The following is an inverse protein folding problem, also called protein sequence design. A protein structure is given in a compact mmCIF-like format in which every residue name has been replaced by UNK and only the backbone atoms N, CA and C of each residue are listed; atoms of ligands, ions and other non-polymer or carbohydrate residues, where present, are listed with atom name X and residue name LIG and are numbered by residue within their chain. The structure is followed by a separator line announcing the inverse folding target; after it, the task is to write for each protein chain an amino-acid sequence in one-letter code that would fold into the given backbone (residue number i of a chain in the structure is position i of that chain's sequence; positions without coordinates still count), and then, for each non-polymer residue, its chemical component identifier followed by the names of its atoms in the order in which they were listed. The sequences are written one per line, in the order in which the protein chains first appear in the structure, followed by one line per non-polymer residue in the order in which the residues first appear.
data_IF_767829812039
#
_entry.id   IF_767829812039
#
_cell.length_a   1.000
_cell.length_b   1.000
_cell.length_c   1.000
_cell.angle_alpha   90.00
_cell.angle_beta   90.00
_cell.angle_gamma   90.00
#
_symmetry.space_group_name_H-M   'P 1'
#
loop_
_entity.id
_entity.type
_entity.pdbx_description
1 polymer ?
#
# COMPACT_ATOMS: atom_id res chain seq x y z
N UNK A 1 -6.45 12.43 25.91
CA UNK A 1 -5.53 11.29 26.88
C UNK A 1 -4.67 11.32 26.28
N UNK A 2 -3.25 12.13 26.34
CA UNK A 2 -2.18 11.33 26.02
C UNK A 2 -1.55 9.82 26.31
N UNK A 3 -1.81 8.82 25.19
CA UNK A 3 -1.45 7.75 25.07
C UNK A 3 -0.10 7.61 24.70
N UNK A 4 0.80 7.22 25.96
CA UNK A 4 2.44 7.04 26.01
C UNK A 4 2.08 6.02 24.55
N UNK A 5 3.20 6.00 23.64
CA UNK A 5 3.34 5.91 22.22
C UNK A 5 4.62 5.04 22.49
N UNK A 6 4.22 3.36 23.79
CA UNK A 6 5.14 2.64 23.74
C UNK A 6 4.74 1.53 22.26
N UNK A 7 6.37 1.53 21.44
CA UNK A 7 6.24 0.94 20.59
C UNK A 7 5.99 -0.50 20.64
N UNK A 8 5.00 -1.27 20.19
CA UNK A 8 4.39 -2.51 19.85
C UNK A 8 5.03 -3.32 19.20
N UNK A 9 6.38 -2.85 18.80
CA UNK A 9 6.67 -3.51 17.52
C UNK A 9 7.62 -4.91 18.29
N UNK A 10 7.83 -5.88 17.73
CA UNK A 10 9.16 -6.50 18.22
C UNK A 10 10.43 -6.12 17.51
N UNK A 11 11.53 -6.37 17.77
CA UNK A 11 12.82 -5.69 17.76
C UNK A 11 13.22 -5.83 16.45
N UNK A 12 14.06 -5.60 15.92
CA UNK A 12 14.31 -6.04 14.42
C UNK A 12 15.73 -6.83 14.74
N UNK A 13 16.17 -8.12 14.59
CA UNK A 13 17.31 -9.00 15.13
C UNK A 13 18.77 -8.02 14.02
N UNK A 14 19.30 -8.26 15.45
CA UNK A 14 20.55 -7.39 14.68
C UNK A 14 20.81 -6.38 15.88
N UNK A 15 22.64 -6.35 15.55
CA UNK A 15 23.10 -5.50 16.40
C UNK A 15 22.77 -3.75 16.06
N UNK A 16 22.43 -3.24 17.50
CA UNK A 16 22.03 -1.56 17.31
C UNK A 16 22.56 -0.57 16.73
N UNK A 17 22.26 -0.05 15.66
CA UNK A 17 23.09 1.30 14.93
C UNK A 17 24.26 1.60 16.38
N UNK A 18 25.40 1.53 16.05
CA UNK A 18 26.76 1.45 16.69
C UNK A 18 26.44 3.62 16.45
N UNK A 19 27.02 4.04 17.84
CA UNK A 19 27.08 5.80 17.82
C UNK A 19 28.20 6.25 16.64
N UNK A 20 29.17 5.90 16.11
CA UNK A 20 29.83 5.97 14.65
C UNK A 20 28.91 6.21 13.41
N UNK A 21 28.31 4.48 13.40
CA UNK A 21 27.81 4.90 12.14
C UNK A 21 26.37 5.96 12.40
N UNK A 22 25.86 5.89 13.40
CA UNK A 22 24.74 6.90 13.38
C UNK A 22 25.28 8.16 13.18
N UNK A 23 26.82 8.58 13.79
CA UNK A 23 27.44 9.87 13.23
C UNK A 23 27.80 9.99 11.75
N UNK A 24 27.98 8.73 11.05
CA UNK A 24 28.39 9.08 9.56
C UNK A 24 26.64 9.50 8.81
N UNK A 25 25.92 8.06 9.00
CA UNK A 25 24.67 7.94 8.77
C UNK A 25 23.90 9.69 8.58
N UNK A 26 24.39 10.64 9.81
CA UNK A 26 23.87 11.96 9.71
C UNK A 26 24.54 12.75 8.96
N UNK A 27 25.99 12.70 9.04
CA UNK A 27 26.96 13.69 8.42
C UNK A 27 26.34 13.45 6.25
N UNK A 28 26.23 12.02 6.00
CA UNK A 28 26.50 11.59 4.45
C UNK A 28 24.88 12.34 4.14
N UNK A 29 23.79 12.03 5.37
CA UNK A 29 22.14 12.76 5.02
C UNK A 29 21.95 14.10 4.85
N UNK A 30 23.16 14.91 5.84
CA UNK A 30 23.23 16.34 5.39
C UNK A 30 23.76 16.76 3.93
N UNK A 31 24.39 15.60 3.10
CA UNK A 31 25.04 15.98 2.29
C UNK A 31 24.39 15.25 0.94
N UNK A 32 24.00 14.36 0.92
CA UNK A 32 23.05 13.75 0.00
C UNK A 32 21.68 14.13 -0.74
N UNK A 33 21.25 14.11 -1.75
CA UNK A 33 19.88 14.93 -2.27
C UNK A 33 19.02 13.86 -2.20
N UNK A 34 17.85 13.50 -1.28
CA UNK A 34 16.52 12.75 -1.12
C UNK A 34 15.55 13.11 -2.10
N UNK A 35 15.75 13.80 -3.24
CA UNK A 35 14.95 14.31 -4.32
C UNK A 35 14.06 13.38 -4.46
N UNK A 36 13.59 11.76 -5.02
CA UNK A 36 12.42 11.29 -4.63
C UNK A 36 11.26 11.41 -3.17
N UNK A 37 12.38 10.95 -2.25
CA UNK A 37 11.55 10.55 -1.23
C UNK A 37 10.94 12.07 -1.12
N UNK A 38 11.78 13.48 -1.23
CA UNK A 38 11.30 14.66 -0.51
C UNK A 38 9.42 15.05 -1.73
N UNK A 39 9.53 14.01 -2.31
CA UNK A 39 8.33 14.09 -3.23
C UNK A 39 7.26 13.25 -2.68
N UNK A 40 7.19 12.47 -1.49
CA UNK A 40 6.03 12.29 -0.87
C UNK A 40 5.34 13.78 -0.31
N UNK A 41 3.92 13.70 -0.27
CA UNK A 41 3.02 14.42 0.36
C UNK A 41 1.85 13.95 0.94
N UNK A 42 1.50 12.55 0.83
CA UNK A 42 0.39 12.50 1.31
C UNK A 42 0.16 11.12 2.08
N UNK A 43 -0.70 11.23 3.52
CA UNK A 43 -0.59 10.18 3.98
C UNK A 43 -1.92 9.25 3.75
N UNK A 44 -2.38 7.93 3.67
CA UNK A 44 -3.29 7.34 3.92
C UNK A 44 -2.91 6.51 4.95
N UNK A 45 -4.08 5.99 5.76
CA UNK A 45 -4.40 4.99 6.50
C UNK A 45 -5.31 3.89 5.75
N UNK A 46 -5.55 2.41 5.75
CA UNK A 46 -6.10 1.53 5.31
C UNK A 46 -6.19 0.38 5.91
N UNK A 47 -6.91 -0.39 5.15
CA UNK A 47 -6.54 -2.59 5.50
C UNK A 47 -6.06 -2.67 4.31
N UNK A 48 -5.22 -3.85 4.27
CA UNK A 48 -4.88 -4.95 3.08
C UNK A 48 -5.32 -5.57 3.74
N UNK A 49 -5.70 -7.02 2.54
CA UNK A 49 -6.28 -8.26 2.48
C UNK A 49 -4.73 -8.98 1.76
N UNK A 50 -4.58 -10.16 1.88
CA UNK A 50 -3.99 -11.38 1.03
C UNK A 50 -5.07 -11.87 0.39
N UNK A 51 -4.66 -11.73 -1.09
CA UNK A 51 -5.28 -11.76 -2.25
C UNK A 51 -6.53 -12.84 -2.38
N UNK A 52 -5.36 -14.36 -1.71
CA UNK A 52 -5.97 -15.62 -1.91
C UNK A 52 -6.81 -15.94 -0.28
N UNK A 53 -6.41 -14.75 0.70
CA UNK A 53 -7.19 -15.14 1.97
C UNK A 53 -7.48 -13.66 2.78
N UNK A 54 -8.76 -13.02 2.36
CA UNK A 54 -9.19 -11.83 3.22
C UNK A 54 -9.68 -12.47 4.53
N UNK A 55 -9.25 -12.89 5.00
CA UNK A 55 -9.40 -13.32 6.65
C UNK A 55 -8.07 -12.87 7.11
N UNK A 56 -7.04 -12.38 6.13
CA UNK A 56 -6.14 -12.06 7.27
C UNK A 56 -5.78 -10.34 6.84
N UNK A 57 -5.30 -9.74 7.61
CA UNK A 57 -6.13 -8.36 7.43
C UNK A 57 -4.17 -7.54 8.23
N UNK A 58 -3.87 -6.71 7.11
CA UNK A 58 -2.77 -5.81 7.92
C UNK A 58 -2.96 -3.99 7.97
N UNK A 59 -3.13 -3.71 8.86
CA UNK A 59 -3.11 -1.88 8.85
C UNK A 59 -1.76 -1.65 8.11
N UNK A 60 -2.33 -0.46 7.15
CA UNK A 60 -1.50 -0.07 6.13
C UNK A 60 -1.20 1.73 6.53
N UNK A 61 -0.24 2.04 6.29
CA UNK A 61 -0.49 3.17 5.93
C UNK A 61 0.80 3.97 4.45
N UNK A 62 0.17 4.25 3.78
CA UNK A 62 0.63 4.64 3.00
C UNK A 62 1.62 5.97 2.76
N UNK A 63 2.50 6.28 2.22
CA UNK A 63 3.28 7.39 1.86
C UNK A 63 3.59 7.60 0.59
N UNK A 64 2.74 8.84 -0.03
CA UNK A 64 2.61 8.57 -1.48
C UNK A 64 3.18 9.89 -2.33
N UNK A 65 3.16 10.03 -3.05
CA UNK A 65 3.87 10.72 -4.25
C UNK A 65 3.02 10.58 -5.49
N UNK A 66 2.58 11.76 -6.18
CA UNK A 66 1.65 12.34 -7.80
C UNK A 66 3.08 11.73 -8.75
N UNK A 67 3.20 10.37 -9.32
CA UNK A 67 3.92 11.11 -10.65
C UNK A 67 3.18 11.83 -11.67
N UNK A 68 1.92 11.48 -12.01
CA UNK A 68 1.33 13.03 -12.16
C UNK A 68 -0.64 12.83 -11.82
N UNK A 69 -1.35 13.49 -12.56
CA UNK A 69 -3.17 13.40 -11.80
C UNK A 69 -3.43 12.41 -11.98
N UNK A 70 -3.19 11.15 -12.94
CA UNK A 70 -3.64 10.10 -12.51
C UNK A 70 -2.67 8.30 -12.05
N UNK A 71 -1.64 8.85 -11.87
CA UNK A 71 -0.92 7.95 -11.28
C UNK A 71 -0.35 8.26 -10.01
N UNK A 72 -0.19 7.79 -8.95
CA UNK A 72 0.20 7.74 -7.70
C UNK A 72 1.36 6.02 -7.89
N UNK A 73 2.46 6.28 -6.45
CA UNK A 73 3.41 5.26 -5.82
C UNK A 73 3.61 5.94 -4.71
N UNK A 74 3.35 4.50 -3.84
CA UNK A 74 3.49 4.80 -2.33
C UNK A 74 4.50 3.58 -1.90
N UNK A 75 5.10 4.36 -0.72
CA UNK A 75 5.97 3.19 0.57
C UNK A 75 4.71 3.08 1.36
N UNK A 76 4.77 1.44 1.60
CA UNK A 76 3.50 0.80 2.37
C UNK A 76 3.98 0.77 4.03
N UNK A 77 4.13 1.01 5.25
CA UNK A 77 4.69 0.81 5.91
C UNK A 77 3.29 0.01 7.20
N UNK A 78 3.91 -0.69 8.02
CA UNK A 78 2.84 -1.64 9.09
C UNK A 78 2.25 -0.33 10.10
N UNK A 79 3.07 0.83 10.55
CA UNK A 79 2.54 1.75 11.79
C UNK A 79 2.94 3.29 11.15
N UNK A 80 2.29 4.45 11.71
CA UNK A 80 3.15 5.40 11.21
C UNK A 80 4.23 5.82 11.95
N UNK A 81 4.79 5.18 12.97
CA UNK A 81 5.73 5.62 13.67
C UNK A 81 7.32 5.48 13.16
N UNK A 82 8.07 5.98 13.46
CA UNK A 82 9.30 6.55 13.34
C UNK A 82 10.57 5.39 12.77
N UNK A 83 9.40 3.91 13.66
CA UNK A 83 10.14 2.75 13.40
C UNK A 83 9.53 1.60 12.87
N UNK A 84 8.53 2.20 11.73
CA UNK A 84 8.05 1.46 11.24
C UNK A 84 8.57 0.53 10.31
N UNK A 85 7.72 -0.63 10.08
CA UNK A 85 8.38 -1.37 8.86
C UNK A 85 7.98 -1.32 7.83
N UNK A 86 9.19 -0.90 6.65
CA UNK A 86 8.66 -0.71 4.84
C UNK A 86 8.09 -2.51 4.97
N UNK A 87 6.77 -2.63 4.76
CA UNK A 87 6.39 -4.00 4.33
C UNK A 87 5.97 -3.51 2.92
N UNK A 88 5.90 -3.00 1.92
CA UNK A 88 5.17 -2.87 0.79
C UNK A 88 5.35 -1.69 -0.17
N UNK A 89 4.41 -2.15 -1.51
CA UNK A 89 4.63 -0.85 -2.57
C UNK A 89 2.85 -0.72 -3.00
N UNK A 90 2.71 0.19 -2.89
CA UNK A 90 1.68 0.46 -3.94
C UNK A 90 1.56 1.09 -4.82
N UNK A 91 0.94 0.70 -6.46
CA UNK A 91 0.87 2.12 -7.20
C UNK A 91 -0.93 1.97 -7.22
N UNK A 92 -1.53 3.33 -7.82
CA UNK A 92 -2.44 3.79 -7.61
C UNK A 92 -2.85 4.38 -8.94
N UNK A 93 -3.96 4.35 -9.86
CA UNK A 93 -3.67 4.58 -11.31
C UNK A 93 -5.60 5.06 -11.07
N UNK A 94 -6.33 6.03 -12.35
CA UNK A 94 -7.38 6.42 -12.79
C UNK A 94 -7.88 5.22 -13.03
N UNK A 95 -8.97 5.02 -13.27
CA UNK A 95 -9.82 3.99 -13.68
C UNK A 95 -9.97 4.55 -15.42
N UNK A 96 -9.39 5.34 -15.74
CA UNK A 96 -9.26 5.18 -17.27
C UNK A 96 -8.08 4.58 -17.77
N UNK A 97 -7.19 4.99 -16.56
CA UNK A 97 -5.77 3.94 -17.20
C UNK A 97 -6.01 2.79 -17.10
N UNK A 98 -6.31 2.21 -16.05
CA UNK A 98 -6.51 0.84 -15.62
C UNK A 98 -7.48 0.15 -16.66
N UNK A 99 -8.29 0.84 -17.08
CA UNK A 99 -9.19 0.14 -18.65
C UNK A 99 -8.63 -0.07 -19.64
N UNK A 100 -6.58 0.31 -19.88
CA UNK A 100 -6.29 -0.01 -20.85
C UNK A 100 -5.27 -1.15 -20.09
N UNK A 101 -5.22 -1.51 -18.96
CA UNK A 101 -4.26 -2.89 -18.70
C UNK A 101 -5.24 -4.06 -19.50
N UNK A 102 -4.04 -4.73 -19.99
CA UNK A 102 -4.21 -6.05 -19.95
C UNK A 102 -5.18 -7.24 -18.51
N UNK A 103 -5.91 -7.81 -19.38
CA UNK A 103 -7.27 -8.62 -18.53
C UNK A 103 -6.49 -9.22 -17.27
N UNK A 104 -5.55 -9.93 -17.88
CA UNK A 104 -4.52 -10.66 -16.87
C UNK A 104 -3.61 -9.75 -16.09
N UNK A 105 -3.31 -8.69 -16.15
CA UNK A 105 -2.89 -7.79 -15.31
C UNK A 105 -3.76 -6.95 -14.29
N UNK A 106 -5.08 -6.62 -14.52
CA UNK A 106 -6.04 -6.11 -14.30
C UNK A 106 -6.13 -7.18 -13.14
N UNK A 107 -6.08 -8.11 -13.06
CA UNK A 107 -6.39 -9.09 -11.36
C UNK A 107 -5.64 -9.03 -10.41
N UNK A 108 -4.51 -8.35 -10.41
CA UNK A 108 -3.61 -7.97 -9.56
C UNK A 108 -3.77 -6.15 -8.86
N UNK A 109 -4.83 -6.05 -9.37
CA UNK A 109 -5.33 -4.69 -8.75
C UNK A 109 -7.06 -4.81 -7.84
N UNK A 110 -7.12 -4.03 -7.41
CA UNK A 110 -8.32 -3.69 -6.09
C UNK A 110 -9.01 -2.44 -6.72
N UNK A 111 -10.08 -1.98 -6.68
CA UNK A 111 -10.95 -0.91 -6.60
C UNK A 111 -10.66 -0.27 -5.14
N UNK A 112 -10.48 1.27 -4.77
CA UNK A 112 -10.91 1.72 -3.76
C UNK A 112 -12.18 2.24 -3.24
N UNK A 113 -12.89 1.85 -4.20
CA UNK A 113 -14.17 2.68 -4.30
C UNK A 113 -14.96 2.57 -2.52
N UNK A 114 -14.81 0.98 -1.93
CA UNK A 114 -15.48 0.58 -1.25
C UNK A 114 -14.86 0.98 0.18
N UNK A 115 -13.72 1.12 0.62
CA UNK A 115 -12.68 1.25 1.71
C UNK A 115 -12.92 2.95 1.54
N UNK A 116 -12.85 3.17 0.55
CA UNK A 116 -12.53 5.03 0.83
C UNK A 116 -14.55 5.35 1.17
N UNK A 117 -15.05 4.61 0.51
CA UNK A 117 -16.65 5.13 0.59
C UNK A 117 -17.66 4.76 1.96
N UNK A 118 -16.49 3.64 2.50
CA UNK A 118 -16.89 3.12 3.77
C UNK A 118 -16.32 3.91 5.06
N UNK A 119 -15.37 4.58 4.70
CA UNK A 119 -14.43 5.81 6.04
C UNK A 119 -13.43 4.85 6.16
N UNK A 120 -13.01 3.77 5.85
CA UNK A 120 -11.87 2.61 6.23
C UNK A 120 -10.47 3.27 5.20
N UNK A 121 -10.44 3.94 4.22
CA UNK A 121 -9.12 4.57 4.03
C UNK A 121 -9.48 5.92 4.23
N UNK A 122 -8.56 6.18 5.32
CA UNK A 122 -8.66 7.90 5.82
C UNK A 122 -7.30 8.42 5.55
N UNK A 123 -7.82 9.31 5.56
CA UNK A 123 -5.86 10.37 5.96
C UNK A 123 -5.88 10.72 7.30
N UNK A 124 -4.99 10.56 8.18
CA UNK A 124 -4.80 10.73 9.55
C UNK A 124 -4.58 12.44 9.67
N UNK A 125 -4.75 12.42 10.37
CA UNK A 125 -4.59 14.02 10.73
C UNK A 125 -5.41 15.21 10.30
N UNK A 126 -5.74 14.60 9.17
CA UNK A 126 -6.77 15.88 8.53
C UNK A 126 -7.81 16.17 8.56
N UNK A 127 -8.40 17.20 8.47
CA UNK A 127 -9.98 17.65 8.85
C UNK A 127 -10.59 17.07 7.72
N UNK A 128 -11.74 16.27 8.03
CA UNK A 128 -12.66 15.87 7.12
C UNK A 128 -13.07 16.63 6.15
N UNK A 129 -13.42 17.82 5.87
CA UNK A 129 -13.35 18.59 5.03
C UNK A 129 -12.61 18.92 3.75
N UNK A 130 -10.93 18.76 3.94
CA UNK A 130 -9.79 18.62 3.72
C UNK A 130 -10.17 17.64 2.74
N UNK A 131 -10.12 16.72 3.18
CA UNK A 131 -9.67 15.48 2.75
C UNK A 131 -10.56 14.53 1.30
N UNK A 132 -12.00 15.66 1.62
CA UNK A 132 -13.14 15.19 1.05
C UNK A 132 -12.97 15.64 -0.49
N UNK A 133 -11.86 16.47 -1.26
CA UNK A 133 -11.95 16.37 -2.48
C UNK A 133 -11.16 15.18 -3.20
N UNK A 134 -9.82 14.68 -2.21
CA UNK A 134 -8.84 14.15 -2.89
C UNK A 134 -9.68 12.33 -2.29
N UNK A 135 -10.08 11.96 -1.59
CA UNK A 135 -10.68 10.62 -1.05
C UNK A 135 -11.62 10.80 -2.32
N UNK A 136 -12.55 11.65 -2.87
CA UNK A 136 -13.53 11.88 -4.26
C UNK A 136 -12.74 11.58 -5.02
N UNK A 137 -11.65 11.78 -5.71
CA UNK A 137 -10.97 11.22 -6.73
C UNK A 137 -10.31 9.54 -6.30
N UNK A 138 -9.94 9.44 -5.38
CA UNK A 138 -9.27 7.71 -4.72
C UNK A 138 -10.68 6.96 -4.56
N UNK A 139 -11.49 7.31 -4.42
CA UNK A 139 -12.81 6.42 -4.86
C UNK A 139 -12.63 5.85 -6.09
N UNK A 140 -12.05 6.35 -7.14
CA UNK A 140 -12.23 6.35 -8.76
C UNK A 140 -10.93 5.40 -9.55
N UNK A 141 -10.15 5.57 -8.51
CA UNK A 141 -8.91 4.81 -8.81
C UNK A 141 -8.92 3.30 -8.33
N UNK A 142 -7.84 2.76 -9.16
CA UNK A 142 -7.24 0.94 -8.75
C UNK A 142 -5.86 1.26 -8.30
N UNK A 143 -5.74 0.22 -7.10
CA UNK A 143 -4.69 -0.01 -6.53
C UNK A 143 -3.67 -1.19 -7.06
N UNK A 144 -2.60 -1.78 -7.15
CA UNK A 144 -1.44 -2.75 -7.24
C UNK A 144 -0.93 -2.64 -6.11
N UNK A 145 -0.92 -3.44 -4.94
CA UNK A 145 -0.71 -3.65 -4.36
C UNK A 145 0.66 -5.14 -4.12
N UNK A 146 1.78 -4.62 -3.47
CA UNK A 146 2.97 -5.63 -3.26
C UNK A 146 3.03 -5.67 -1.80
N UNK A 147 3.30 -6.41 -0.95
CA UNK A 147 3.78 -6.84 0.28
C UNK A 147 4.65 -7.90 0.55
N UNK A 148 5.95 -7.18 1.26
CA UNK A 148 7.31 -7.64 0.89
C UNK A 148 7.52 -8.51 1.95
N UNK A 149 6.61 -7.95 3.45
CA UNK A 149 6.58 -8.22 4.73
C UNK A 149 5.42 -8.89 5.47
N UNK A 150 5.34 -9.70 5.67
CA UNK A 150 3.66 -10.29 6.30
C UNK A 150 3.59 -10.62 7.76
N UNK A 151 3.85 -8.97 8.00
CA UNK A 151 3.69 -8.85 9.46
C UNK A 151 2.85 -9.71 10.34
N UNK A 152 1.59 -9.93 10.01
CA UNK A 152 0.79 -10.48 10.84
C UNK A 152 0.97 -12.10 11.60
N UNK A 153 2.13 -12.35 10.58
CA UNK A 153 2.79 -13.62 11.11
C UNK A 153 3.96 -13.73 12.29
N UNK A 154 3.99 -12.40 12.46
CA UNK A 154 5.04 -12.35 13.66
C UNK A 154 6.53 -12.38 13.32
N UNK A 155 6.89 -12.81 12.19
CA UNK A 155 8.31 -12.81 12.05
C UNK A 155 8.89 -11.53 11.94
N UNK A 156 10.26 -11.72 12.47
CA UNK A 156 11.06 -10.40 12.78
C UNK A 156 11.51 -9.87 11.70
N UNK A 157 11.78 -10.91 10.32
CA UNK A 157 12.93 -10.09 9.18
C UNK A 157 11.61 -10.53 8.11
N UNK A 158 11.70 -9.83 6.88
CA UNK A 158 10.63 -9.86 5.42
C UNK A 158 10.96 -11.28 5.20
N UNK A 159 10.51 -12.35 5.58
CA UNK A 159 10.53 -13.59 5.03
C UNK A 159 9.24 -14.10 3.58
N UNK A 160 9.58 -15.05 3.43
CA UNK A 160 8.69 -15.51 2.24
C UNK A 160 8.68 -14.52 0.78
N UNK A 161 8.17 -15.15 0.00
CA UNK A 161 7.89 -14.45 -1.34
C UNK A 161 6.77 -13.19 -1.11
N UNK A 162 7.05 -12.27 -2.36
CA UNK A 162 6.09 -11.11 -2.14
C UNK A 162 4.40 -11.62 -2.24
N UNK A 163 3.77 -10.70 -1.59
CA UNK A 163 1.88 -11.05 -2.00
C UNK A 163 1.00 -9.99 -2.43
N UNK A 164 0.34 -10.39 -3.40
CA UNK A 164 -0.86 -9.32 -3.82
C UNK A 164 -2.01 -9.39 -2.69
N UNK A 165 -1.77 -7.45 -2.68
CA UNK A 165 -3.08 -7.38 -1.56
C UNK A 165 -4.23 -6.80 -2.10
N UNK A 166 -5.29 -6.60 -1.47
CA UNK A 166 -6.65 -6.26 -1.98
C UNK A 166 -7.17 -5.43 -0.90
N UNK A 167 -7.71 -4.46 -1.35
CA UNK A 167 -8.49 -3.99 -0.54
C UNK A 167 -9.76 -5.03 0.18
N UNK A 168 -10.14 -3.54 1.11
CA UNK A 168 -11.84 -4.12 1.51
C UNK A 168 -12.97 -3.70 0.52
N UNK A 169 -13.41 -4.80 0.50
CA UNK A 169 -14.94 -4.71 -0.76
C UNK A 169 -16.20 -4.98 -0.33
N UNK A 170 -16.33 -5.52 0.84
CA UNK A 170 -17.62 -5.46 1.11
C UNK A 170 -18.01 -5.32 3.25
N UNK A 171 -19.16 -5.45 3.47
CA UNK A 171 -19.52 -5.67 5.00
C UNK A 171 -19.40 -7.11 5.66
N UNK A 172 -18.51 -7.24 6.51
CA UNK A 172 -18.33 -8.10 7.32
C UNK A 172 -16.47 -9.07 7.10
N UNK A 173 -15.76 -8.18 6.11
CA UNK A 173 -14.51 -8.07 6.36
C UNK A 173 -13.73 -7.81 7.63
N UNK A 174 -14.14 -6.73 7.92
CA UNK A 174 -13.64 -6.04 8.86
C UNK A 174 -14.44 -6.37 9.96
N UNK A 175 -13.79 -6.82 11.45
CA UNK A 175 -14.81 -7.11 12.77
C UNK A 175 -14.49 -6.04 13.52
N UNK A 176 -15.52 -5.60 14.36
CA UNK A 176 -15.49 -4.20 15.73
C UNK A 176 -15.78 -3.19 14.87
N UNK A 177 -15.46 -2.78 13.80
CA UNK A 177 -15.57 -1.61 13.46
C UNK A 177 -16.94 -1.10 12.84
N UNK A 178 -17.56 0.16 13.15
CA UNK A 178 -18.97 0.54 12.28
C UNK A 178 -19.02 1.40 11.22
N UNK A 179 -19.33 0.96 9.89
CA UNK A 179 -18.85 2.17 9.22
C UNK A 179 -19.99 3.31 9.12
N UNK A 180 -21.05 3.27 9.64
CA UNK A 180 -22.23 3.67 9.50
C UNK A 180 -22.11 5.11 9.32
N UNK A 181 -21.45 5.89 10.13
CA UNK A 181 -21.67 6.95 10.24
C UNK A 181 -20.37 7.90 9.14
N UNK A 182 -19.61 7.06 8.94
CA UNK A 182 -18.22 7.54 7.62
C UNK A 182 -19.30 7.57 6.38
N UNK A 183 -19.92 6.10 6.15
CA UNK A 183 -20.65 6.03 5.11
C UNK A 183 -22.13 7.12 5.27
N UNK A 184 -22.60 7.33 5.53
CA UNK A 184 -23.68 8.59 5.81
C UNK A 184 -22.78 10.09 5.38
N UNK A 185 -21.66 10.38 6.08
CA UNK A 185 -20.70 11.26 5.92
C UNK A 185 -20.34 11.50 4.57
N UNK A 186 -20.08 9.80 3.22
CA UNK A 186 -19.24 10.07 2.19
C UNK A 186 -20.30 9.53 0.84
N UNK A 187 -21.72 9.24 1.93
CA UNK A 187 -22.63 9.34 0.59
C UNK A 187 -22.77 10.22 -0.58
N UNK A 188 -22.11 11.23 -0.92
CA UNK A 188 -22.10 12.19 -2.35
C UNK A 188 -21.16 11.51 -3.18
N UNK A 189 -20.05 10.95 -2.94
CA UNK A 189 -18.78 10.08 -3.16
C UNK A 189 -19.51 8.99 -4.11
N UNK A 190 -19.32 9.04 -5.47
CA UNK A 190 -18.82 8.23 -6.91
C UNK A 190 -17.99 7.28 -7.03
N UNK A 191 -18.14 6.13 -7.13
CA UNK A 191 -17.32 5.27 -7.44
C UNK A 191 -17.02 5.44 -8.88
N UNK A 192 -16.07 4.08 -9.59
CA UNK A 192 -15.76 4.58 -11.26
C UNK A 192 -16.99 4.61 -11.94
N UNK A 193 -16.93 5.11 -13.12
CA UNK A 193 -17.89 5.95 -14.05
C UNK A 193 -18.58 4.63 -14.70
N UNK A 194 -17.76 3.17 -14.76
CA UNK A 194 -18.15 1.91 -15.35
C UNK A 194 -18.34 1.15 -14.06
N UNK A 195 -18.57 1.64 -12.77
CA UNK A 195 -18.78 0.53 -12.14
C UNK A 195 -17.08 -0.63 -11.86
N UNK A 196 -17.20 -1.14 -10.76
CA UNK A 196 -15.59 -1.97 -10.44
C UNK A 196 -15.76 -2.99 -11.34
N UNK A 197 -14.92 -2.76 -12.59
CA UNK A 197 -14.63 -3.98 -13.48
C UNK A 197 -14.44 -5.22 -12.91
N UNK A 198 -15.09 -5.99 -13.65
CA UNK A 198 -15.42 -7.46 -12.78
C UNK A 198 -13.78 -8.20 -12.94
N UNK A 199 -12.86 -8.18 -13.68
CA UNK A 199 -11.58 -8.45 -13.24
C UNK A 199 -10.80 -7.97 -11.83
N UNK A 200 -10.98 -6.51 -11.94
CA UNK A 200 -10.31 -5.98 -10.48
C UNK A 200 -10.29 -6.97 -9.27
N UNK A 201 -10.30 -6.83 -7.63
CA UNK A 201 -10.14 -7.57 -6.90
C UNK A 201 -9.83 -8.81 -6.80
N UNK A 202 -9.22 -9.25 -7.42
CA UNK A 202 -8.90 -10.89 -7.97
C UNK A 202 -9.44 -11.38 -8.61
N UNK A 203 -10.52 -10.94 -9.61
CA UNK A 203 -11.78 -11.47 -10.13
C UNK A 203 -12.75 -12.12 -9.46
N UNK A 204 -13.11 -11.68 -8.27
CA UNK A 204 -13.79 -12.23 -7.05
C UNK A 204 -13.66 -13.28 -6.73
N UNK A 205 -12.16 -13.98 -6.97
CA UNK A 205 -11.81 -15.44 -6.63
C UNK A 205 -10.24 -15.93 -6.01
N UNK A 206 -9.73 -14.68 -5.83
CA UNK A 206 -8.83 -15.02 -5.08
C UNK A 206 -7.40 -14.83 -6.27
N UNK A 207 -5.98 -14.57 -5.50
CA UNK A 207 -5.04 -14.47 -6.26
C UNK A 207 -3.94 -14.89 -5.34
N UNK A 208 -3.20 -16.09 -5.38
CA UNK A 208 -1.73 -16.21 -4.93
C UNK A 208 -0.49 -16.66 -5.54
N UNK A 209 0.59 -15.51 -4.84
CA UNK A 209 1.87 -15.70 -5.47
C UNK A 209 2.26 -17.07 -5.00
N UNK A 210 3.04 -17.67 -6.21
CA UNK A 210 3.66 -18.79 -5.71
C UNK A 210 5.00 -18.69 -6.45
N UNK A 211 5.93 -19.74 -5.59
CA UNK A 211 7.21 -19.47 -6.26
C UNK A 211 7.33 -20.76 -7.60
N UNK A 212 8.15 -20.65 -8.48
CA UNK A 212 8.24 -21.80 -9.14
C UNK A 212 9.80 -22.11 -9.45
N UNK A 213 10.29 -22.94 -9.77
CA UNK A 213 11.80 -22.98 -10.07
C UNK A 213 11.67 -23.11 -11.83
N UNK A 214 12.66 -22.86 -12.46
CA UNK A 214 12.60 -22.62 -13.87
C UNK A 214 13.92 -22.45 -14.32
N UNK A 215 14.78 -23.20 -15.33
CA UNK A 215 15.31 -23.33 -16.07
C UNK A 215 16.42 -21.54 -16.48
N UNK A 216 17.41 -20.95 -15.80
CA UNK A 216 17.73 -19.77 -16.16
C UNK A 216 17.93 -20.01 -17.22
N UNK A 217 17.91 -19.14 -18.52
CA UNK A 217 17.98 -18.94 -19.88
C UNK A 217 19.68 -18.85 -19.87
N UNK A 218 20.71 -19.55 -21.43
CA UNK A 218 21.79 -19.49 -21.26
C UNK A 218 22.05 -17.86 -21.82
N UNK A 219 23.17 -17.76 -21.25
CA UNK A 219 23.68 -16.07 -21.47
C UNK A 219 24.17 -16.25 -22.67
N UNK A 220 23.42 -16.09 -24.00
CA UNK A 220 23.71 -15.33 -25.34
C UNK A 220 24.56 -14.63 -25.26
N UNK A 221 26.14 -14.32 -25.15
CA UNK A 221 26.48 -13.05 -25.09
C UNK A 221 26.04 -11.63 -25.09
N UNK A 222 25.67 -11.37 -23.99
CA UNK A 222 25.38 -10.16 -23.46
C UNK A 222 26.29 -8.57 -24.21
N UNK A 223 26.33 -7.80 -25.27
CA UNK A 223 27.78 -6.91 -25.60
C UNK A 223 27.00 -6.24 -24.27
N UNK A 224 28.80 -5.36 -23.63
CA UNK A 224 29.10 -5.16 -22.52
C UNK A 224 28.40 -3.42 -22.75
N UNK A 225 27.02 -2.72 -23.00
CA UNK A 225 27.12 -1.50 -22.86
C UNK A 225 27.51 -1.25 -21.45
N UNK A 226 28.11 -1.19 -20.83
CA UNK A 226 28.72 0.31 -19.74
C UNK A 226 28.07 1.58 -20.34
N UNK A 227 27.34 2.16 -19.78
CA UNK A 227 26.72 3.44 -20.12
C UNK A 227 27.27 3.96 -18.21
#
# INVERSE_FOLDING_TARGET
MEGKNISTHPEIPGEKTKTGTALVETATAAIQGFGPINKIHQHLCAFHFYGHDMSRQVEAHHFCAHQNEEMRQCLIYDSPNKDARLIGLEYIVSENLFMTLPDDEKRMWHSHEYEVKSGVLFMPGIPGAIQRQDLDKVAKTYGKVIHFWQVDKGDDLPLGIPQVMMALTRDGQLFGVSFENERGNRKYMTGPEHGIHPMANAGGKGIKTVLRETDCKPVDSVPRVFV
#
